data_IF_454464265731
#
_entry.id   IF_454464265731
#
_cell.length_a   1.000
_cell.length_b   1.000
_cell.length_c   1.000
_cell.angle_alpha   90.00
_cell.angle_beta   90.00
_cell.angle_gamma   90.00
#
_symmetry.space_group_name_H-M   'P 1'
#
loop_
_entity.id
_entity.type
_entity.pdbx_description
1 polymer ?
#
# COMPACT_ATOMS: atom_id res chain seq x y z
N UNK A 1 19.88 -1.88 2.68
CA UNK A 1 19.03 -2.73 2.85
C UNK A 1 18.02 -2.80 1.71
N UNK A 2 17.68 -4.15 1.32
CA UNK A 2 16.79 -4.07 0.25
C UNK A 2 14.94 -3.41 0.37
N UNK A 3 14.79 -3.66 1.79
CA UNK A 3 13.38 -2.85 2.04
C UNK A 3 13.35 -1.89 2.48
N UNK A 4 14.39 -1.14 2.45
CA UNK A 4 14.87 0.31 2.48
C UNK A 4 14.64 0.84 0.73
N UNK A 5 15.12 0.15 0.14
CA UNK A 5 15.84 0.61 -1.32
C UNK A 5 13.99 0.25 -2.18
N UNK A 6 13.31 -0.80 -1.39
CA UNK A 6 12.08 -0.87 -3.00
C UNK A 6 11.15 0.27 -2.00
N UNK A 7 11.26 0.30 -0.68
CA UNK A 7 10.24 1.62 -0.07
C UNK A 7 10.29 2.86 -0.67
N UNK A 8 12.16 2.86 -0.80
CA UNK A 8 12.33 4.31 -1.47
C UNK A 8 10.95 4.57 -2.99
N UNK A 9 11.65 3.39 -3.69
CA UNK A 9 10.84 3.28 -5.30
C UNK A 9 9.26 3.56 -4.68
N UNK A 10 8.93 3.07 -3.91
CA UNK A 10 7.29 3.08 -3.51
C UNK A 10 6.77 4.64 -3.31
N UNK A 11 7.95 5.02 -2.38
CA UNK A 11 7.85 6.39 -1.90
C UNK A 11 8.01 7.32 -2.72
N UNK A 12 8.95 7.31 -3.97
CA UNK A 12 8.96 7.57 -5.42
C UNK A 12 7.19 8.20 -6.03
N UNK A 13 7.17 7.15 -6.30
CA UNK A 13 5.58 6.84 -6.49
C UNK A 13 4.50 7.55 -6.36
N UNK A 14 4.71 7.08 -4.74
CA UNK A 14 3.41 7.74 -3.88
C UNK A 14 3.66 9.49 -4.05
N UNK A 15 5.06 9.94 -4.16
CA UNK A 15 4.97 11.49 -4.99
C UNK A 15 4.87 11.74 -5.81
N UNK A 16 4.59 11.11 -7.00
CA UNK A 16 4.17 11.34 -8.07
C UNK A 16 2.64 11.40 -8.18
N UNK A 17 2.24 10.06 -7.36
CA UNK A 17 0.51 10.77 -7.42
C UNK A 17 -0.01 11.71 -6.36
N UNK A 18 0.89 12.11 -5.51
CA UNK A 18 0.52 13.61 -5.23
C UNK A 18 0.82 14.82 -6.02
N UNK A 19 1.70 14.75 -6.87
CA UNK A 19 1.58 15.75 -7.69
C UNK A 19 0.19 16.00 -8.94
N UNK A 20 0.03 14.59 -9.34
CA UNK A 20 -1.09 14.44 -10.64
C UNK A 20 -2.50 14.82 -9.72
N UNK A 21 -2.75 15.14 -8.70
CA UNK A 21 -3.82 15.11 -7.73
C UNK A 21 -4.36 14.40 -6.87
N UNK A 22 -3.78 13.09 -6.74
CA UNK A 22 -4.42 11.70 -6.16
C UNK A 22 -3.64 11.47 -4.59
N UNK A 23 -3.96 10.92 -3.67
CA UNK A 23 -3.63 10.31 -2.55
C UNK A 23 -2.36 10.10 -2.58
N UNK A 24 -1.43 10.28 -1.86
CA UNK A 24 0.05 10.27 -1.74
C UNK A 24 0.27 8.96 -1.51
N UNK A 25 0.04 7.67 -1.89
CA UNK A 25 -0.39 5.94 -1.64
C UNK A 25 0.50 5.31 -2.90
N UNK A 26 0.98 4.86 -2.65
CA UNK A 26 1.52 3.57 -3.83
C UNK A 26 2.12 2.06 -3.33
N UNK A 27 2.40 1.42 -3.98
CA UNK A 27 2.72 -0.06 -4.36
C UNK A 27 3.77 -0.49 -5.16
N UNK A 28 4.64 -1.72 -4.51
CA UNK A 28 5.52 -2.39 -4.91
C UNK A 28 5.39 -3.66 -4.86
N UNK A 29 5.72 -4.43 -5.76
CA UNK A 29 5.44 -5.59 -5.55
C UNK A 29 6.55 -6.26 -6.23
N UNK A 30 7.27 -6.85 -5.64
CA UNK A 30 8.78 -7.45 -5.65
C UNK A 30 8.70 -9.02 -5.45
N UNK A 31 9.10 -9.96 -6.50
CA UNK A 31 9.59 -11.30 -6.74
C UNK A 31 10.87 -11.43 -6.97
N UNK A 32 11.64 -12.29 -6.31
CA UNK A 32 12.87 -13.00 -6.88
C UNK A 32 14.06 -11.72 -7.11
N UNK A 33 13.73 -10.89 -6.06
CA UNK A 33 14.72 -9.23 -6.24
C UNK A 33 14.63 -8.54 -7.33
N UNK A 34 13.69 -9.06 -8.30
CA UNK A 34 12.65 -7.81 -9.52
C UNK A 34 11.34 -7.12 -8.97
N UNK A 35 11.58 -6.26 -9.66
CA UNK A 35 10.07 -4.98 -9.57
C UNK A 35 8.77 -6.03 -10.45
N UNK A 36 8.15 -6.64 -10.34
CA UNK A 36 7.19 -7.44 -11.18
C UNK A 36 5.92 -6.52 -10.80
N UNK A 37 5.53 -5.20 -10.20
CA UNK A 37 4.58 -4.81 -10.52
C UNK A 37 4.66 -3.23 -9.68
N UNK A 38 4.20 -1.85 -9.62
CA UNK A 38 4.13 -0.87 -9.52
C UNK A 38 2.60 -0.68 -9.11
N UNK A 39 2.02 0.21 -8.43
CA UNK A 39 0.79 0.52 -8.48
C UNK A 39 0.52 2.21 -7.22
N UNK A 40 0.19 2.83 -8.01
CA UNK A 40 -0.48 4.30 -7.36
C UNK A 40 -1.71 4.68 -7.19
N UNK A 41 -2.41 5.06 -6.40
CA UNK A 41 -3.47 5.19 -5.99
C UNK A 41 -4.02 6.59 -6.91
N UNK A 42 -5.47 6.07 -7.65
CA UNK A 42 -5.80 7.11 -8.76
C UNK A 42 -7.36 7.23 -8.71
N UNK A 43 -7.84 7.21 -7.06
CA UNK A 43 -9.03 7.05 -6.60
C UNK A 43 -10.09 8.56 -7.49
N UNK A 44 -9.20 9.57 -7.24
CA UNK A 44 -10.06 11.06 -7.90
C UNK A 44 -9.72 10.91 -9.33
N UNK A 45 -8.78 10.41 -10.26
CA UNK A 45 -8.54 10.74 -12.03
C UNK A 45 -9.41 9.77 -12.44
N UNK A 46 -9.94 8.65 -11.69
CA UNK A 46 -10.18 7.35 -12.02
C UNK A 46 -12.04 7.34 -11.73
N UNK A 47 -12.21 8.26 -10.94
CA UNK A 47 -13.45 8.34 -10.26
C UNK A 47 -14.08 6.82 -9.39
N UNK A 48 -12.88 6.05 -9.28
CA UNK A 48 -13.38 4.76 -8.73
C UNK A 48 -12.81 4.59 -7.01
N UNK A 49 -13.72 4.65 -6.15
CA UNK A 49 -13.70 3.95 -4.62
C UNK A 49 -12.32 2.78 -4.45
N UNK A 50 -12.55 1.89 -5.84
CA UNK A 50 -11.47 0.82 -5.11
C UNK A 50 -9.92 1.04 -6.10
N UNK A 51 -9.99 2.04 -7.18
CA UNK A 51 -8.63 2.27 -7.39
C UNK A 51 -7.36 2.92 -6.24
N UNK A 52 -7.48 2.20 -5.18
CA UNK A 52 -6.15 1.91 -4.51
C UNK A 52 -4.76 1.49 -4.86
N UNK A 53 -3.43 1.89 -4.44
CA UNK A 53 -2.43 1.49 -5.36
C UNK A 53 -2.44 -0.09 -5.22
N UNK A 54 -2.43 -0.50 -3.76
CA UNK A 54 -2.22 -2.01 -3.70
C UNK A 54 -3.21 -3.09 -4.82
N UNK A 55 -4.16 -2.41 -4.84
CA UNK A 55 -5.34 -2.93 -5.92
C UNK A 55 -4.30 -2.80 -7.70
N UNK A 56 -4.25 -1.65 -7.98
CA UNK A 56 -3.67 -1.54 -9.02
C UNK A 56 -2.58 -2.16 -9.13
N UNK A 57 -1.21 -2.09 -8.35
CA UNK A 57 0.19 -3.23 -8.35
C UNK A 57 -0.62 -4.73 -8.53
N UNK A 58 -1.46 -5.05 -7.78
CA UNK A 58 -1.62 -6.50 -7.67
C UNK A 58 -2.52 -7.04 -9.07
N UNK A 59 -3.19 -5.76 -10.19
CA UNK A 59 -3.95 -6.10 -11.01
C UNK A 59 -3.19 -5.82 -12.00
N UNK A 60 -1.73 -5.33 -12.28
CA UNK A 60 -0.98 -5.66 -13.15
C UNK A 60 -0.04 -6.53 -13.19
N UNK A 61 0.10 -7.15 -11.82
CA UNK A 61 1.50 -8.26 -11.76
C UNK A 61 0.38 -9.66 -12.09
N UNK A 62 -0.52 -9.73 -11.74
CA UNK A 62 -2.32 -10.77 -11.84
C UNK A 62 -2.14 -11.08 -13.61
N UNK A 63 -2.25 -9.95 -14.34
CA UNK A 63 -2.52 -9.63 -15.84
C UNK A 63 -1.23 -10.30 -16.86
N UNK A 64 -0.02 -9.39 -16.43
CA UNK A 64 1.71 -9.68 -16.81
C UNK A 64 1.78 -11.51 -16.65
N UNK A 65 1.50 -11.83 -15.87
CA UNK A 65 2.08 -13.37 -15.68
C UNK A 65 1.07 -14.25 -15.91
N UNK A 66 -0.44 -14.19 -15.65
CA UNK A 66 -1.74 -14.60 -16.19
C UNK A 66 -1.99 -15.71 -15.28
N UNK A 67 -1.77 -15.08 -14.09
CA UNK A 67 -2.09 -15.86 -13.11
C UNK A 67 -2.98 -15.13 -11.40
N UNK A 68 -3.47 -16.20 -10.52
CA UNK A 68 -3.99 -15.28 -9.76
C UNK A 68 -3.14 -15.41 -8.43
N UNK A 69 -2.08 -15.73 -8.52
CA UNK A 69 -1.09 -16.29 -7.74
C UNK A 69 -0.01 -15.59 -7.71
N UNK A 70 0.93 -14.93 -6.79
CA UNK A 70 1.49 -14.18 -6.37
C UNK A 70 2.41 -14.59 -5.42
N UNK A 71 2.36 -16.23 -5.09
CA UNK A 71 3.55 -16.72 -3.77
C UNK A 71 4.32 -16.64 -3.98
N UNK A 72 5.79 -16.06 -3.03
CA UNK A 72 7.25 -15.87 -3.22
C UNK A 72 7.04 -14.16 -3.17
N UNK A 73 5.99 -13.46 -3.58
CA UNK A 73 5.74 -11.91 -3.82
C UNK A 73 6.07 -11.55 -2.84
N UNK A 74 6.45 -10.00 -2.43
CA UNK A 74 6.52 -9.00 -1.59
C UNK A 74 5.79 -7.88 -1.62
N UNK A 75 4.79 -7.63 -0.90
CA UNK A 75 4.09 -6.25 -1.15
C UNK A 75 5.03 -4.81 -0.21
N UNK A 76 5.10 -3.99 -0.92
CA UNK A 76 5.61 -2.65 -0.08
C UNK A 76 4.58 -1.30 -0.70
N UNK A 77 4.03 -1.05 0.33
CA UNK A 77 3.05 -0.26 0.68
C UNK A 77 3.24 1.01 1.55
N UNK A 78 3.55 2.02 0.92
CA UNK A 78 3.75 3.77 1.88
C UNK A 78 2.98 3.51 2.61
N UNK A 79 1.65 3.19 2.31
CA UNK A 79 0.18 3.46 3.86
C UNK A 79 0.17 2.22 4.08
N UNK A 80 -0.33 1.47 5.64
CA UNK A 80 -1.46 0.55 5.51
C UNK A 80 -2.40 0.35 4.93
N UNK A 81 -2.58 -0.96 4.40
CA UNK A 81 -3.32 -1.35 3.70
C UNK A 81 -4.90 -1.53 4.52
N UNK A 82 -5.70 -0.47 3.25
CA UNK A 82 -6.94 -0.70 4.70
C UNK A 82 -7.81 -2.41 4.17
N UNK A 83 -9.06 -2.76 5.03
CA UNK A 83 -9.32 -3.92 4.83
C UNK A 83 -9.13 -4.57 3.69
N UNK A 84 -10.17 -3.44 2.08
CA UNK A 84 -10.13 -4.45 1.11
C UNK A 84 -9.06 -4.39 0.31
N UNK A 85 -7.81 -3.90 0.54
CA UNK A 85 -6.84 -3.92 0.13
C UNK A 85 -5.94 -5.36 0.77
N UNK A 86 -5.63 -5.53 1.81
CA UNK A 86 -5.42 -6.27 2.78
C UNK A 86 -6.37 -7.90 2.11
N UNK A 87 -7.54 -8.01 1.80
CA UNK A 87 -8.11 -9.34 1.70
C UNK A 87 -7.34 -9.78 0.39
N UNK A 88 -7.23 -8.81 -0.49
CA UNK A 88 -7.22 -9.05 -1.70
C UNK A 88 -5.35 -9.30 -1.53
N UNK A 89 -4.53 -8.50 -1.23
CA UNK A 89 -2.79 -8.93 -0.59
C UNK A 89 -3.36 -10.61 -0.44
N UNK A 90 -4.02 -11.03 0.89
CA UNK A 90 -4.39 -12.63 1.10
C UNK A 90 -4.70 -13.40 -0.17
N UNK A 91 -5.58 -13.04 -0.74
CA UNK A 91 -6.37 -13.65 -2.34
C UNK A 91 -5.55 -13.88 -3.32
N UNK A 92 -4.54 -13.25 -3.31
CA UNK A 92 -3.38 -12.77 -4.58
C UNK A 92 -1.91 -13.71 -3.78
N UNK A 93 -2.20 -14.45 -2.74
CA UNK A 93 -1.12 -15.44 -2.30
C UNK A 93 -0.15 -14.62 -1.50
N UNK A 94 0.09 -12.89 -1.66
CA UNK A 94 1.41 -12.44 -1.86
C UNK A 94 2.01 -12.86 0.05
N UNK A 95 3.30 -13.08 -0.24
CA UNK A 95 3.50 -13.92 1.17
C UNK A 95 4.03 -13.24 2.14
N UNK A 96 4.77 -11.66 2.25
CA UNK A 96 5.16 -10.46 2.86
C UNK A 96 4.59 -9.11 2.23
N UNK A 97 4.29 -8.34 3.62
CA UNK A 97 3.48 -7.19 3.65
C UNK A 97 4.44 -6.02 3.92
N UNK A 98 5.50 -5.14 3.29
CA UNK A 98 6.33 -4.13 3.65
C UNK A 98 5.56 -2.75 4.15
N UNK A 99 5.41 -2.18 5.15
CA UNK A 99 4.63 -1.27 5.41
C UNK A 99 5.34 -0.09 5.44
N UNK A 100 5.54 1.32 5.30
CA UNK A 100 5.82 2.79 5.75
C UNK A 100 4.70 3.48 7.06
N UNK A 101 3.89 3.79 5.99
CA UNK A 101 2.95 4.53 7.45
C UNK A 101 1.80 3.83 7.88
N UNK A 102 1.54 4.11 9.41
CA UNK A 102 0.50 3.12 9.81
C UNK A 102 -0.67 3.97 10.20
N UNK A 103 -2.37 3.66 10.15
CA UNK A 103 -3.09 4.16 10.34
C UNK A 103 -2.94 4.96 11.90
N UNK A 104 -2.91 4.51 12.93
CA UNK A 104 -2.75 4.62 14.01
C UNK A 104 -1.76 6.27 14.72
N UNK A 105 -0.82 6.25 13.56
CA UNK A 105 -0.09 7.58 13.67
C UNK A 105 -0.45 8.74 13.17
N UNK A 106 -1.52 8.38 12.16
CA UNK A 106 -2.62 9.15 11.20
C UNK A 106 -3.72 9.35 12.05
N UNK A 107 -3.68 9.35 13.46
CA UNK A 107 -5.00 9.19 14.32
C UNK A 107 -6.29 9.52 13.46
N UNK A 108 -6.36 8.28 12.51
CA UNK A 108 -7.59 8.29 11.92
C UNK A 108 -8.62 8.09 12.62
N UNK A 109 -10.58 8.12 12.31
CA UNK A 109 -10.90 7.60 13.07
C UNK A 109 -12.47 6.86 11.96
N UNK A 110 -11.68 6.83 10.78
CA UNK A 110 -12.51 6.29 9.99
C UNK A 110 -12.23 4.88 9.64
N UNK A 111 -11.12 4.13 10.72
CA UNK A 111 -10.89 3.19 10.30
C UNK A 111 -11.03 2.11 11.58
N UNK A 112 -11.40 2.87 12.60
CA UNK A 112 -12.07 2.31 13.60
C UNK A 112 -10.63 1.64 14.45
N UNK A 113 -11.37 0.21 14.95
CA UNK A 113 -10.44 -0.44 15.46
C UNK A 113 -9.26 -1.28 14.70
N UNK A 114 -9.47 -1.34 13.11
CA UNK A 114 -8.85 -1.62 12.07
C UNK A 114 -7.16 -1.74 12.31
N UNK A 115 -6.37 -2.96 11.97
CA UNK A 115 -5.01 -2.77 12.12
C UNK A 115 -4.94 -4.06 11.21
N UNK A 116 -3.57 -4.25 10.42
CA UNK A 116 -3.29 -5.25 9.77
C UNK A 116 -3.25 -6.47 10.73
N UNK A 117 -2.70 -6.24 11.91
CA UNK A 117 -2.32 -7.12 12.64
C UNK A 117 -3.85 -8.03 13.45
N UNK A 118 -4.26 -6.99 13.90
CA UNK A 118 -6.28 -6.76 14.17
C UNK A 118 -6.51 -8.24 13.21
N UNK A 119 -7.09 -7.65 11.62
CA UNK A 119 -7.20 -8.68 10.60
C UNK A 119 -6.72 -9.91 10.56
N UNK A 120 -5.41 -9.68 10.77
CA UNK A 120 -4.92 -10.97 10.24
C UNK A 120 -5.01 -11.91 11.38
N UNK A 121 -5.13 -11.89 13.04
CA UNK A 121 -5.86 -12.39 14.08
C UNK A 121 -6.97 -12.83 13.65
N UNK A 122 -7.97 -11.96 13.06
CA UNK A 122 -9.90 -12.31 12.98
C UNK A 122 -9.68 -13.42 11.63
N UNK A 123 -8.77 -12.90 11.03
CA UNK A 123 -9.18 -14.14 9.47
C UNK A 123 -8.27 -15.36 9.84
N UNK A 124 -7.41 -15.30 11.02
CA UNK A 124 -6.08 -16.41 10.95
C UNK A 124 -5.40 -16.63 9.74
N UNK A 125 -5.06 -15.77 8.52
CA UNK A 125 -4.57 -15.87 7.35
C UNK A 125 -3.46 -15.52 7.97
N UNK A 126 -2.07 -16.57 7.36
CA UNK A 126 -0.48 -16.05 7.49
C UNK A 126 -0.32 -15.33 6.67
N UNK A 127 0.50 -13.73 6.72
CA UNK A 127 1.26 -13.25 6.44
C UNK A 127 2.40 -12.44 7.06
N UNK A 128 3.30 -12.61 6.73
CA UNK A 128 4.67 -12.19 7.46
C UNK A 128 4.87 -10.61 7.18
N UNK A 129 4.87 -10.16 8.27
CA UNK A 129 4.41 -8.69 8.56
C UNK A 129 6.22 -7.56 8.73
N UNK A 130 6.47 -6.67 7.80
CA UNK A 130 7.89 -6.16 8.17
C UNK A 130 7.28 -4.64 8.35
N UNK A 131 7.24 -3.77 9.36
CA UNK A 131 7.28 -2.49 9.58
C UNK A 131 8.15 -1.86 9.93
N UNK A 132 7.90 -0.11 10.00
CA UNK A 132 8.80 0.84 10.45
C UNK A 132 9.89 1.31 9.29
N UNK A 133 9.83 0.68 7.81
CA UNK A 133 10.36 1.04 6.99
C UNK A 133 10.09 2.01 6.33
N UNK A 134 11.12 3.55 6.10
CA UNK A 134 10.58 5.17 5.56
C UNK A 134 9.24 5.56 6.47
N UNK A 135 8.89 4.57 7.40
CA UNK A 135 7.55 5.01 8.25
C UNK A 135 7.18 6.46 8.58
N UNK A 136 8.34 7.49 8.92
CA UNK A 136 8.14 8.92 9.13
C UNK A 136 8.36 9.28 7.81
N UNK A 137 8.90 9.07 7.04
CA UNK A 137 8.51 9.89 5.63
C UNK A 137 7.25 9.86 5.00
N UNK A 138 7.03 8.53 5.03
CA UNK A 138 5.80 7.79 4.62
C UNK A 138 4.85 8.92 5.07
N UNK A 139 4.48 9.04 6.87
CA UNK A 139 3.78 9.38 7.77
C UNK A 139 3.91 11.00 7.37
N UNK A 140 4.91 11.62 7.38
CA UNK A 140 5.01 12.92 6.70
C UNK A 140 4.31 13.56 5.49
N UNK A 141 4.18 12.59 4.64
CA UNK A 141 4.00 12.74 2.97
C UNK A 141 2.32 12.70 3.47
N UNK A 142 1.49 11.88 4.31
CA UNK A 142 0.22 11.92 3.75
C UNK A 142 -0.26 12.88 5.28
N UNK A 143 0.45 13.23 6.44
CA UNK A 143 -0.03 14.25 6.88
C UNK A 143 -0.55 15.67 6.15
N UNK A 144 0.80 15.92 5.07
CA UNK A 144 0.75 16.81 4.73
C UNK A 144 -0.27 16.91 3.43
N UNK A 145 -0.21 16.09 2.94
CA UNK A 145 -1.85 16.02 2.10
C UNK A 145 -3.04 16.03 2.76
N UNK A 146 -3.20 15.46 4.32
CA UNK A 146 -4.92 15.40 4.85
C UNK A 146 -4.82 17.06 5.28
N UNK A 147 -3.23 17.78 5.42
CA UNK A 147 -3.55 19.42 5.67
C UNK A 147 -4.05 20.16 4.82
N UNK A 148 -3.70 19.84 3.55
CA UNK A 148 -4.10 20.34 2.30
C UNK A 148 -5.07 20.24 2.06
N UNK A 149 -5.96 19.03 1.97
CA UNK A 149 -7.54 18.26 2.22
C UNK A 149 -8.34 19.34 2.80
N UNK A 150 -7.54 19.50 4.32
CA UNK A 150 -8.56 20.48 4.98
C UNK A 150 -8.82 21.37 5.24
N UNK A 151 -7.79 22.58 4.13
CA UNK A 151 -8.24 23.98 4.04
C UNK A 151 -9.04 23.63 2.45
N UNK A 152 -9.16 22.59 1.80
CA UNK A 152 -10.22 22.87 0.65
C UNK A 152 -11.17 22.84 1.16
N UNK A 153 -11.97 22.28 2.24
CA UNK A 153 -13.35 22.11 2.56
C UNK A 153 -13.83 23.27 3.13
#
# INVERSE_FOLDING_TARGET
MAHQHYMELAFAAARAAYAEGNRPVAAVIVRDGEIIATGRNTIFADHDPSAHAEVAAIRVACRQFKTLDLSGATLYSTLEPCPMCLWLILEAKIERLVLGARHAALKRLDTGDYSVETFLALTRRPLELVTGVLEQQCTDLRLQWMREQATKR
#
